data_IF_018452060934
#
_entry.id   IF_018452060934
#
_cell.length_a   1.000
_cell.length_b   1.000
_cell.length_c   1.000
_cell.angle_alpha   90.00
_cell.angle_beta   90.00
_cell.angle_gamma   90.00
#
_symmetry.space_group_name_H-M   'P 1'
#
loop_
_entity.id
_entity.type
_entity.pdbx_description
1 polymer ?
#
# COMPACT_ATOMS: atom_id res chain seq x y z
N UNK A 1 -7.95 0.64 20.33
CA UNK A 1 -8.65 1.36 18.70
C UNK A 1 -6.66 1.30 17.96
N UNK A 2 -6.47 -0.30 17.12
CA UNK A 2 -5.37 -0.09 16.70
C UNK A 2 -5.24 0.07 15.39
N UNK A 3 -4.40 1.13 14.86
CA UNK A 3 -4.40 2.12 13.43
C UNK A 3 -4.01 0.57 12.82
N UNK A 4 -5.12 0.20 12.02
CA UNK A 4 -5.06 -0.91 10.59
C UNK A 4 -4.85 0.07 9.39
N UNK A 5 -3.93 0.65 9.83
CA UNK A 5 -3.70 1.82 7.98
C UNK A 5 -3.04 0.63 7.43
N UNK A 6 -2.99 -0.90 7.73
CA UNK A 6 -2.05 -1.61 6.71
C UNK A 6 -3.78 -2.02 5.92
N UNK A 7 -4.30 -0.82 5.06
CA UNK A 7 -5.50 -1.17 3.95
C UNK A 7 -6.66 -2.03 4.49
N UNK A 8 -7.04 -1.08 5.31
CA UNK A 8 -8.83 -1.02 4.58
C UNK A 8 -9.04 -0.81 3.41
N UNK A 9 -7.98 -0.76 2.33
CA UNK A 9 -7.99 -0.96 1.03
C UNK A 9 -8.88 -2.16 -0.04
N UNK A 10 -9.71 -2.75 1.31
CA UNK A 10 -10.72 -3.26 0.94
C UNK A 10 -11.96 -2.61 -0.71
N UNK A 11 -11.94 -2.52 -1.73
CA UNK A 11 -12.97 -1.99 -2.72
C UNK A 11 -14.41 -2.36 -1.87
N UNK A 12 -14.70 -2.06 -1.03
CA UNK A 12 -16.23 -1.84 -0.43
C UNK A 12 -16.96 -1.14 -1.47
N UNK A 13 -16.98 -1.99 -2.13
CA UNK A 13 -18.51 -1.63 -3.16
C UNK A 13 -19.77 -1.47 -2.91
N UNK A 14 -20.50 0.04 -2.94
CA UNK A 14 -21.36 -0.51 -2.25
C UNK A 14 -22.30 -1.30 -2.33
N UNK A 15 -23.49 -2.05 -1.59
CA UNK A 15 -24.28 -3.60 -1.90
C UNK A 15 -24.02 -4.89 -2.38
N UNK A 16 -22.18 -5.18 -1.92
CA UNK A 16 -22.25 -6.47 -1.52
C UNK A 16 -21.51 -7.12 -0.90
N UNK A 17 -21.94 -8.40 0.03
CA UNK A 17 -21.11 -9.06 0.87
C UNK A 17 -19.97 -9.43 0.34
N UNK A 18 -18.58 -9.77 1.18
CA UNK A 18 -17.98 -10.64 0.57
C UNK A 18 -18.23 -11.62 0.00
N UNK A 19 -17.37 -11.46 -0.93
CA UNK A 19 -17.34 -13.28 -1.68
C UNK A 19 -16.56 -14.74 -1.26
N UNK A 20 -17.72 -15.52 -0.07
CA UNK A 20 -17.35 -16.33 -0.24
C UNK A 20 -16.07 -18.07 -0.88
N UNK A 21 -16.41 -16.91 -2.09
CA UNK A 21 -15.52 -18.19 -3.05
C UNK A 21 -14.69 -17.12 -4.77
N UNK A 22 -13.83 -17.61 -5.15
CA UNK A 22 -12.49 -17.48 -5.88
C UNK A 22 -12.92 -16.82 -7.23
N UNK A 23 -13.89 -16.60 -7.51
CA UNK A 23 -14.60 -16.53 -8.89
C UNK A 23 -14.98 -15.29 -9.30
N UNK A 24 -14.70 -14.30 -8.62
CA UNK A 24 -15.27 -12.56 -8.88
C UNK A 24 -14.37 -11.57 -9.05
N UNK A 25 -13.44 -11.70 -9.83
CA UNK A 25 -12.26 -10.88 -9.64
C UNK A 25 -12.53 -9.75 -11.05
N UNK A 26 -13.61 -10.44 -12.11
CA UNK A 26 -13.94 -9.26 -13.04
C UNK A 26 -14.94 -8.03 -12.36
N UNK A 27 -15.29 -8.28 -11.19
CA UNK A 27 -16.71 -7.19 -10.23
C UNK A 27 -15.66 -5.74 -9.86
N UNK A 28 -14.07 -6.03 -9.69
CA UNK A 28 -13.04 -4.90 -8.86
C UNK A 28 -13.04 -4.02 -9.68
N UNK A 29 -12.97 -4.24 -10.95
CA UNK A 29 -12.81 -3.44 -12.23
C UNK A 29 -13.34 -2.16 -12.60
N UNK A 30 -14.27 -1.92 -11.33
CA UNK A 30 -15.56 -1.20 -11.03
C UNK A 30 -15.69 0.03 -9.68
N UNK A 31 -15.02 -0.45 -8.77
CA UNK A 31 -15.00 0.74 -7.60
C UNK A 31 -14.11 2.01 -7.84
N UNK A 32 -15.15 3.13 -7.58
CA UNK A 32 -14.73 4.37 -8.22
C UNK A 32 -14.13 5.09 -6.89
N UNK A 33 -14.56 4.56 -5.57
CA UNK A 33 -14.58 5.20 -3.76
C UNK A 33 -13.95 4.47 -2.78
N UNK A 34 -13.07 4.69 -2.09
CA UNK A 34 -12.54 3.87 -1.22
C UNK A 34 -13.57 4.78 0.00
N UNK A 35 -14.36 3.48 1.34
CA UNK A 35 -14.73 4.38 2.13
C UNK A 35 -14.33 3.39 3.53
N UNK A 36 -13.96 4.26 4.61
CA UNK A 36 -13.86 3.92 5.63
C UNK A 36 -15.05 3.30 6.39
N UNK A 37 -15.00 2.32 7.37
CA UNK A 37 -16.53 1.94 7.52
C UNK A 37 -16.56 2.55 9.19
N UNK A 38 -17.36 3.42 9.70
CA UNK A 38 -17.73 4.60 10.38
C UNK A 38 -17.36 5.94 10.10
N UNK A 39 -16.79 6.01 8.94
CA UNK A 39 -16.66 7.65 8.53
C UNK A 39 -17.63 8.68 7.94
N UNK A 40 -19.15 8.22 8.24
CA UNK A 40 -19.91 8.79 7.73
C UNK A 40 -20.37 8.96 5.63
N UNK A 41 -19.36 8.66 5.13
CA UNK A 41 -18.76 9.07 3.77
C UNK A 41 -17.78 9.75 3.40
N UNK A 42 -16.50 9.84 4.50
CA UNK A 42 -15.09 10.98 4.31
C UNK A 42 -14.43 10.46 3.21
N UNK A 43 -14.42 11.26 1.88
CA UNK A 43 -13.89 11.30 0.55
C UNK A 43 -12.07 10.49 1.54
N UNK A 44 -11.01 9.46 0.87
CA UNK A 44 -10.29 9.37 1.11
C UNK A 44 -9.35 9.95 0.90
N UNK A 45 -9.11 11.60 0.03
CA UNK A 45 -8.27 12.28 -0.26
C UNK A 45 -8.40 13.20 1.23
N UNK A 46 -9.02 13.10 2.18
CA UNK A 46 -9.19 13.94 3.89
C UNK A 46 -8.08 13.26 4.62
N UNK A 47 -7.68 11.97 4.27
CA UNK A 47 -7.12 11.29 5.22
C UNK A 47 -5.53 11.80 5.03
N UNK A 48 -4.97 11.77 6.28
CA UNK A 48 -3.95 12.65 6.72
C UNK A 48 -3.02 11.82 5.82
N UNK A 49 -2.82 10.49 5.92
CA UNK A 49 -1.56 9.25 4.97
C UNK A 49 -1.73 9.26 3.99
N UNK A 50 -2.77 9.96 2.78
CA UNK A 50 -3.22 9.81 1.53
C UNK A 50 -3.32 11.25 1.12
N UNK A 51 -2.22 11.09 0.41
CA UNK A 51 -2.71 12.65 -0.87
C UNK A 51 -3.23 12.34 -2.36
N UNK A 52 -3.85 12.90 -2.63
CA UNK A 52 -4.69 12.97 -4.00
C UNK A 52 -4.09 13.95 -4.85
N UNK A 53 -4.53 13.88 -6.09
CA UNK A 53 -4.24 15.01 -7.36
C UNK A 53 -5.82 15.72 -7.52
N UNK A 54 -6.18 16.76 -7.93
CA UNK A 54 -6.96 17.05 -8.35
C UNK A 54 -7.91 16.43 -8.72
N UNK A 55 -8.05 15.47 -9.54
CA UNK A 55 -9.17 14.48 -9.87
C UNK A 55 -9.39 13.37 -8.62
N UNK A 56 -8.73 13.74 -7.23
CA UNK A 56 -9.11 12.65 -6.59
C UNK A 56 -8.78 11.29 -6.22
N UNK A 57 -7.52 11.47 -7.37
CA UNK A 57 -6.54 10.61 -7.43
C UNK A 57 -6.04 10.25 -6.52
N UNK A 58 -5.07 8.94 -5.79
CA UNK A 58 -4.39 8.53 -4.98
C UNK A 58 -2.94 8.67 -5.58
N UNK A 59 -2.25 9.93 -5.28
CA UNK A 59 -0.80 10.33 -5.45
C UNK A 59 0.18 9.42 -4.69
N UNK A 60 0.13 9.93 -3.41
CA UNK A 60 0.60 9.31 -2.28
C UNK A 60 0.41 8.51 -1.12
N UNK A 61 0.73 7.70 -0.83
CA UNK A 61 0.32 7.19 0.66
C UNK A 61 2.46 7.07 1.42
N UNK A 62 1.70 8.05 2.58
CA UNK A 62 2.67 8.58 3.36
C UNK A 62 2.45 7.62 4.87
N UNK A 63 3.34 7.14 5.67
CA UNK A 63 3.12 7.75 7.26
C UNK A 63 4.29 7.55 7.36
N UNK A 64 4.64 8.75 8.20
CA UNK A 64 5.91 8.99 9.09
C UNK A 64 6.22 7.77 10.04
N UNK A 65 7.59 7.31 10.24
CA UNK A 65 8.14 6.65 11.27
C UNK A 65 7.45 7.15 12.71
N UNK A 66 7.06 5.98 13.40
CA UNK A 66 6.62 6.16 14.90
C UNK A 66 7.34 7.34 15.58
N UNK A 67 7.44 8.35 16.58
CA UNK A 67 8.22 9.15 17.16
C UNK A 67 8.44 8.21 18.55
N UNK A 68 9.37 9.11 19.50
CA UNK A 68 8.95 9.01 20.76
C UNK A 68 7.54 8.77 21.68
N UNK A 69 7.02 9.70 21.20
CA UNK A 69 6.13 10.48 21.22
C UNK A 69 4.60 9.47 20.95
N UNK A 70 5.12 9.06 20.42
CA UNK A 70 3.75 8.17 19.54
C UNK A 70 2.78 6.72 20.40
N UNK A 71 1.95 6.95 20.03
CA UNK A 71 1.52 6.10 21.59
C UNK A 71 1.25 4.57 21.17
N UNK A 72 1.29 4.01 22.03
CA UNK A 72 1.83 2.60 21.51
C UNK A 72 0.66 1.56 20.62
N UNK A 73 1.06 0.93 19.85
CA UNK A 73 0.10 0.68 18.92
C UNK A 73 -0.73 1.43 18.15
N UNK A 74 -0.23 2.24 17.28
CA UNK A 74 -0.40 2.92 16.17
C UNK A 74 0.62 2.88 15.37
N UNK A 75 1.34 2.26 15.28
CA UNK A 75 2.33 1.72 14.32
C UNK A 75 1.20 1.11 12.83
N UNK A 76 2.31 0.60 11.74
CA UNK A 76 1.43 -0.15 10.81
C UNK A 76 2.00 -1.19 10.87
N UNK A 77 1.33 -2.82 11.25
CA UNK A 77 1.64 -4.38 11.12
C UNK A 77 0.63 -4.91 10.35
N UNK A 78 1.15 -5.43 9.87
CA UNK A 78 0.99 -6.93 8.53
C UNK A 78 1.91 -6.73 7.46
N UNK A 79 0.58 -6.95 5.97
CA UNK A 79 1.16 -7.32 4.94
C UNK A 79 0.41 -6.21 4.09
N UNK A 80 1.64 -5.98 3.08
CA UNK A 80 1.27 -4.72 2.23
C UNK A 80 0.16 -5.62 1.26
N UNK A 81 -0.93 -5.23 0.56
CA UNK A 81 -1.58 -6.00 -0.14
C UNK A 81 -1.65 -5.94 -1.78
N UNK A 82 -2.03 -6.38 -2.36
CA UNK A 82 -1.76 -6.39 -3.61
C UNK A 82 -2.39 -5.47 -4.49
N UNK A 83 -4.05 -5.06 -3.94
CA UNK A 83 -4.91 -4.17 -3.97
C UNK A 83 -4.05 -2.56 -4.46
N UNK A 84 -2.77 -2.34 -3.45
CA UNK A 84 -1.97 -0.73 -3.62
C UNK A 84 -1.62 -0.77 -4.93
N UNK A 85 -1.51 -2.12 -5.88
CA UNK A 85 -1.47 -2.10 -7.51
C UNK A 85 -2.78 -1.32 -8.59
N UNK A 86 -3.52 -1.57 -7.88
CA UNK A 86 -4.49 -0.81 -8.68
C UNK A 86 -4.56 0.91 -8.58
N UNK A 87 -3.96 1.85 -7.77
CA UNK A 87 -3.17 2.95 -7.38
C UNK A 87 -2.43 3.24 -8.65
N UNK A 88 -2.96 3.70 -9.67
CA UNK A 88 -2.21 3.58 -10.97
C UNK A 88 -1.36 5.04 -11.12
N UNK A 89 -2.15 6.22 -10.54
CA UNK A 89 -1.26 7.35 -10.22
C UNK A 89 -0.71 7.52 -9.16
N UNK A 90 -0.10 6.17 -8.56
CA UNK A 90 0.95 6.71 -7.24
C UNK A 90 2.11 6.46 -7.78
N UNK A 91 2.54 7.93 -7.10
CA UNK A 91 3.88 8.56 -7.32
C UNK A 91 5.07 7.48 -6.10
N UNK A 92 4.28 7.58 -4.87
CA UNK A 92 5.28 7.33 -3.51
C UNK A 92 4.68 6.62 -2.72
N UNK A 93 5.44 5.90 -2.27
CA UNK A 93 4.80 4.71 -0.78
C UNK A 93 5.91 4.85 0.22
N UNK A 94 5.95 5.53 0.92
CA UNK A 94 6.74 5.92 2.08
C UNK A 94 6.25 5.60 3.55
N UNK A 95 6.44 4.24 4.50
CA UNK A 95 5.95 3.53 5.75
C UNK A 95 7.34 3.16 6.31
N UNK A 96 8.61 3.53 6.42
CA UNK A 96 9.47 3.91 7.02
C UNK A 96 9.24 3.50 8.86
N UNK A 97 10.12 2.18 9.40
CA UNK A 97 10.09 2.07 10.79
C UNK A 97 8.98 1.86 11.37
N UNK A 98 8.22 0.56 10.68
CA UNK A 98 7.03 0.01 10.89
C UNK A 98 7.40 -1.56 10.91
N UNK A 99 5.89 -1.99 11.70
CA UNK A 99 6.45 -3.47 11.99
C UNK A 99 5.19 -4.28 10.43
N UNK A 100 5.34 -3.84 9.38
CA UNK A 100 5.43 -4.27 7.99
C UNK A 100 5.98 -5.87 7.67
N UNK A 101 5.11 -6.80 7.59
CA UNK A 101 5.66 -8.18 7.33
C UNK A 101 5.22 -8.71 5.97
N UNK A 102 5.60 -9.75 5.50
CA UNK A 102 5.71 -10.39 4.05
C UNK A 102 6.09 -9.95 3.01
N UNK A 103 5.78 -10.22 1.98
CA UNK A 103 6.12 -9.46 0.72
C UNK A 103 5.49 -8.21 0.53
N UNK A 104 6.73 -7.89 -0.55
CA UNK A 104 6.48 -6.77 -1.50
C UNK A 104 5.73 -6.96 -2.88
N UNK A 105 4.08 -6.57 -3.14
CA UNK A 105 3.11 -7.21 -4.02
C UNK A 105 4.16 -7.27 -5.48
N UNK A 106 4.37 -7.71 -5.92
CA UNK A 106 4.55 -7.56 -7.80
C UNK A 106 3.96 -6.83 -8.51
N UNK A 107 2.96 -6.34 -8.26
CA UNK A 107 1.87 -5.35 -8.77
C UNK A 107 1.89 -3.88 -8.36
N UNK A 108 2.88 -3.79 -7.27
CA UNK A 108 3.55 -2.44 -6.95
C UNK A 108 4.46 -2.12 -8.05
N UNK A 109 5.24 -3.03 -7.83
CA UNK A 109 6.25 -3.01 -9.03
C UNK A 109 5.71 -2.62 -10.60
N UNK A 110 4.78 -2.93 -11.05
CA UNK A 110 3.91 -2.32 -12.14
C UNK A 110 3.42 -1.06 -12.24
N UNK A 111 3.28 -0.28 -11.02
CA UNK A 111 2.88 0.92 -11.43
C UNK A 111 4.18 1.78 -12.16
N UNK A 112 4.00 2.12 -13.14
CA UNK A 112 4.35 3.21 -14.11
C UNK A 112 5.08 4.56 -13.23
N UNK A 113 3.99 5.17 -12.67
CA UNK A 113 4.32 6.01 -11.94
C UNK A 113 5.34 6.22 -10.86
N UNK A 114 5.39 5.27 -10.32
CA UNK A 114 6.29 4.86 -9.02
C UNK A 114 7.21 5.92 -9.07
N UNK A 115 7.73 6.49 -8.24
CA UNK A 115 9.12 7.43 -8.28
C UNK A 115 9.98 7.06 -6.66
N UNK A 116 8.77 7.51 -5.81
CA UNK A 116 9.61 6.69 -4.57
C UNK A 116 9.25 5.81 -3.81
N UNK A 117 10.00 5.32 -3.10
CA UNK A 117 9.28 3.43 -2.43
C UNK A 117 10.43 3.76 -1.27
N UNK A 118 10.10 3.92 -0.11
CA UNK A 118 10.55 4.11 1.04
C UNK A 118 9.86 2.87 2.26
N UNK A 119 10.75 1.97 2.68
CA UNK A 119 10.05 0.61 3.26
C UNK A 119 11.07 0.61 4.28
N UNK A 120 11.73 1.56 4.51
CA UNK A 120 13.24 0.88 5.83
C UNK A 120 12.71 0.57 6.72
N UNK A 121 13.61 -0.29 7.43
CA UNK A 121 13.00 -0.34 9.05
C UNK A 121 11.94 -1.36 9.51
N UNK A 122 11.18 -2.34 8.40
CA UNK A 122 10.17 -3.24 8.18
C UNK A 122 10.82 -4.63 8.64
N UNK A 123 10.26 -5.63 8.61
CA UNK A 123 10.02 -6.58 8.61
C UNK A 123 9.88 -7.91 7.26
N UNK A 124 9.76 -6.78 6.24
CA UNK A 124 9.26 -7.53 4.65
C UNK A 124 10.52 -8.42 4.38
N UNK A 125 9.81 -9.70 3.64
CA UNK A 125 10.84 -10.77 3.17
C UNK A 125 10.87 -11.10 1.76
N UNK A 126 11.13 -12.01 1.11
CA UNK A 126 10.57 -12.07 -0.60
C UNK A 126 11.91 -11.79 -1.24
N UNK A 127 11.59 -11.95 -2.86
CA UNK A 127 12.85 -11.67 -3.51
C UNK A 127 12.44 -10.19 -4.12
N UNK A 128 13.22 -9.43 -4.33
CA UNK A 128 13.74 -8.15 -5.22
C UNK A 128 12.82 -8.52 -6.87
N UNK A 129 12.31 -7.73 -7.71
CA UNK A 129 11.85 -7.49 -8.79
C UNK A 129 12.85 -7.52 -9.81
N UNK A 130 12.74 -8.64 -11.24
CA UNK A 130 13.90 -7.91 -11.97
C UNK A 130 13.83 -6.67 -12.75
N UNK A 131 12.67 -5.99 -12.63
CA UNK A 131 12.61 -5.08 -13.26
C UNK A 131 11.85 -4.22 -12.00
N UNK A 132 12.40 -2.96 -12.28
CA UNK A 132 11.68 -2.04 -11.33
C UNK A 132 10.93 -0.82 -12.20
N UNK A 133 9.71 0.24 -11.51
CA UNK A 133 9.02 0.66 -12.25
C UNK A 133 10.14 1.93 -13.08
N UNK A 134 9.70 2.12 -14.46
CA UNK A 134 10.58 3.18 -15.04
C UNK A 134 10.98 4.02 -14.44
N UNK A 135 10.46 4.73 -13.56
CA UNK A 135 9.87 6.04 -13.26
C UNK A 135 10.85 6.11 -11.25
N UNK A 136 10.93 4.93 -10.90
CA UNK A 136 11.41 5.07 -9.92
C UNK A 136 12.95 5.46 -9.91
N UNK A 137 13.22 6.73 -8.54
CA UNK A 137 14.20 7.30 -8.52
C UNK A 137 14.45 7.18 -7.40
N UNK A 138 13.86 6.59 -5.85
CA UNK A 138 14.20 6.33 -4.35
C UNK A 138 13.74 5.52 -4.26
N UNK A 139 14.61 4.03 -4.15
CA UNK A 139 14.10 3.09 -3.20
C UNK A 139 14.98 2.63 -2.21
N UNK A 140 14.61 2.91 -0.97
CA UNK A 140 14.89 2.60 0.26
C UNK A 140 14.30 1.41 1.41
N UNK A 141 15.02 0.24 1.35
CA UNK A 141 14.65 -0.62 1.69
C UNK A 141 15.48 -1.73 2.49
N UNK A 142 16.77 -0.83 3.23
CA UNK A 142 17.68 -1.30 4.46
C UNK A 142 16.41 -1.76 5.79
N UNK A 143 17.40 -2.49 6.29
CA UNK A 143 16.68 -3.36 7.75
C UNK A 143 15.21 -3.65 7.54
N UNK A 144 15.14 -4.75 6.23
CA UNK A 144 14.25 -5.34 6.00
C UNK A 144 15.11 -6.81 5.58
N UNK A 145 14.10 -8.23 5.42
CA UNK A 145 14.67 -9.65 5.37
C UNK A 145 14.55 -9.99 3.83
N UNK A 146 14.63 -8.49 3.01
CA UNK A 146 14.78 -9.14 1.38
C UNK A 146 16.34 -9.69 0.43
N UNK A 147 15.90 -10.52 -0.45
CA UNK A 147 17.18 -10.62 -0.94
C UNK A 147 16.71 -10.83 -2.64
N UNK A 148 17.91 -10.70 -3.42
CA UNK A 148 18.09 -10.53 -4.72
C UNK A 148 16.95 -12.22 -4.98
N UNK A 149 16.26 -11.87 -6.28
CA UNK A 149 15.87 -12.85 -6.47
C UNK A 149 16.69 -13.66 -7.45
N UNK A 150 16.22 -15.17 -7.54
CA UNK A 150 17.21 -15.97 -8.11
C UNK A 150 16.25 -16.11 -9.60
N UNK A 151 17.36 -15.07 -10.12
CA UNK A 151 16.92 -15.40 -11.87
C UNK A 151 17.47 -15.96 -12.42
N UNK A 152 16.69 -17.42 -13.09
CA UNK A 152 16.77 -17.93 -13.95
C UNK A 152 16.94 -17.23 -15.55
N UNK A 153 17.90 -17.33 -15.86
CA UNK A 153 17.81 -16.89 -17.03
C UNK A 153 17.23 -17.84 -18.02
#
# INVERSE_FOLDING_TARGET
MTLQIVFRLDPVCPNRAPPESSSSWLVARRCRSWRYPDSGGADHCTWPEVTCDARSRVVALEVPSPSRRSVPGRELAGELPATVGLLTELKEISFPFHGLRGEIPCEIWGLEKLEVVNLAGNSLQGALPAVFPPRLRVLTLASNLLHEGSGTL
#
